data_IF_045598395647
#
_entry.id   IF_045598395647
#
_cell.length_a   1.000
_cell.length_b   1.000
_cell.length_c   1.000
_cell.angle_alpha   90.00
_cell.angle_beta   90.00
_cell.angle_gamma   90.00
#
_symmetry.space_group_name_H-M   'P 1'
#
loop_
_entity.id
_entity.type
_entity.pdbx_description
1 polymer ?
#
# COMPACT_ATOMS: atom_id res chain seq x y z
N UNK A 1 -25.01 -24.34 -4.38
CA UNK A 1 -23.37 -23.77 -5.01
C UNK A 1 -23.76 -22.47 -6.31
N UNK A 2 -24.01 -21.23 -5.85
CA UNK A 2 -24.05 -20.09 -6.82
C UNK A 2 -22.28 -20.14 -6.78
N UNK A 3 -21.83 -20.18 -8.68
CA UNK A 3 -20.92 -19.84 -8.96
C UNK A 3 -20.72 -18.27 -8.44
N UNK A 4 -19.75 -18.13 -8.20
CA UNK A 4 -19.18 -16.79 -7.81
C UNK A 4 -18.39 -16.32 -9.14
N UNK A 5 -18.86 -15.03 -9.82
CA UNK A 5 -18.35 -14.85 -11.32
C UNK A 5 -17.25 -14.61 -11.28
N UNK A 6 -16.04 -15.55 -11.97
CA UNK A 6 -14.54 -14.90 -12.05
C UNK A 6 -14.96 -13.77 -12.50
N UNK A 7 -13.93 -13.15 -11.81
CA UNK A 7 -13.59 -11.49 -12.04
C UNK A 7 -12.68 -11.45 -13.18
N UNK A 8 -13.73 -11.08 -14.50
CA UNK A 8 -12.61 -11.38 -15.75
C UNK A 8 -11.62 -9.60 -15.54
N UNK A 9 -10.40 -10.31 -14.98
CA UNK A 9 -9.03 -9.17 -14.64
C UNK A 9 -9.42 -8.59 -16.82
N UNK A 10 -9.24 -6.89 -16.29
CA UNK A 10 -8.68 -6.60 -17.51
C UNK A 10 -6.89 -7.12 -17.69
N UNK A 11 -6.41 -6.55 -19.35
CA UNK A 11 -4.69 -6.64 -19.49
C UNK A 11 -4.22 -5.69 -18.33
N UNK A 12 -4.78 -4.57 -18.14
CA UNK A 12 -3.60 -3.70 -17.10
C UNK A 12 -3.91 -4.33 -15.79
N UNK A 13 -5.52 -5.01 -15.16
CA UNK A 13 -5.05 -4.97 -14.20
C UNK A 13 -3.97 -6.57 -13.77
N UNK A 14 -4.29 -7.13 -15.23
CA UNK A 14 -3.32 -8.73 -14.99
C UNK A 14 -1.97 -8.04 -15.33
N UNK A 15 -1.65 -7.38 -15.50
CA UNK A 15 -0.36 -6.66 -15.39
C UNK A 15 0.11 -6.47 -13.97
N UNK A 16 -1.00 -5.56 -13.91
CA UNK A 16 -0.45 -4.68 -12.28
C UNK A 16 -0.53 -5.77 -11.02
N UNK A 17 -0.76 -7.17 -11.26
CA UNK A 17 -1.16 -8.16 -10.63
C UNK A 17 0.19 -8.82 -10.35
N UNK A 18 1.03 -8.82 -11.68
CA UNK A 18 2.57 -9.41 -11.60
C UNK A 18 3.83 -8.40 -11.95
N UNK A 19 2.96 -6.85 -10.99
CA UNK A 19 4.54 -6.04 -10.51
C UNK A 19 5.30 -6.49 -9.28
N UNK A 20 6.14 -6.03 -9.02
CA UNK A 20 7.11 -6.45 -7.74
C UNK A 20 6.00 -6.04 -6.59
N UNK A 21 5.75 -4.65 -7.00
CA UNK A 21 4.89 -3.70 -5.35
C UNK A 21 3.87 -4.70 -4.91
N UNK A 22 2.82 -4.98 -5.96
CA UNK A 22 1.42 -5.81 -5.84
C UNK A 22 1.53 -6.94 -5.68
N UNK A 23 2.94 -7.98 -5.58
CA UNK A 23 3.05 -9.03 -5.03
C UNK A 23 3.76 -9.11 -3.56
N UNK A 24 4.19 -7.68 -3.15
CA UNK A 24 4.71 -7.59 -2.59
C UNK A 24 3.70 -7.43 -0.86
N UNK A 25 2.64 -6.51 -1.76
CA UNK A 25 1.26 -6.22 -0.94
C UNK A 25 0.41 -7.01 -1.12
N UNK A 26 0.27 -7.99 -1.70
CA UNK A 26 -0.44 -9.34 -1.71
C UNK A 26 -0.01 -10.74 0.27
N UNK A 27 1.70 -10.04 -0.57
CA UNK A 27 2.48 -11.33 0.59
C UNK A 27 2.29 -10.86 1.95
N UNK A 28 2.14 -9.03 1.94
CA UNK A 28 2.04 -8.78 3.34
C UNK A 28 0.17 -9.13 4.20
N UNK A 29 -0.64 -9.04 2.61
CA UNK A 29 -1.80 -9.32 3.38
C UNK A 29 -1.69 -10.58 4.16
N UNK A 30 -1.65 -11.62 3.08
CA UNK A 30 -1.57 -12.99 3.50
C UNK A 30 -0.96 -13.80 4.98
N UNK A 31 0.22 -12.78 5.24
CA UNK A 31 1.22 -12.71 6.12
C UNK A 31 0.01 -12.70 7.63
N UNK A 32 -0.96 -12.22 7.29
CA UNK A 32 -2.13 -11.33 8.57
C UNK A 32 -2.99 -12.57 8.94
N UNK A 33 -3.08 -13.32 7.36
CA UNK A 33 -4.14 -14.39 7.70
C UNK A 33 -3.84 -15.31 8.67
N UNK A 34 -3.59 -15.64 9.94
CA UNK A 34 -2.78 -16.66 10.99
C UNK A 34 -4.02 -17.91 11.15
N UNK A 35 -5.19 -17.34 10.57
CA UNK A 35 -6.23 -18.85 10.47
C UNK A 35 -6.33 -19.19 9.09
N UNK A 36 -5.83 -18.85 7.97
CA UNK A 36 -6.50 -19.24 6.80
C UNK A 36 -8.10 -18.75 5.86
N UNK A 37 -8.39 -18.04 6.44
CA UNK A 37 -9.69 -17.16 6.22
C UNK A 37 -9.57 -16.35 4.66
N UNK A 38 -8.69 -16.48 4.30
CA UNK A 38 -8.14 -16.10 2.98
C UNK A 38 -7.37 -16.97 1.89
N UNK A 39 -7.48 -18.04 2.30
CA UNK A 39 -6.49 -18.77 1.59
C UNK A 39 -7.52 -18.96 0.38
N UNK A 40 -8.56 -19.05 0.30
CA UNK A 40 -9.54 -19.31 -0.83
C UNK A 40 -9.70 -18.13 -1.92
N UNK A 41 -9.30 -16.70 -1.43
CA UNK A 41 -9.62 -15.44 -2.09
C UNK A 41 -8.91 -15.72 -3.13
N UNK A 42 -8.64 -15.47 -4.48
CA UNK A 42 -7.96 -15.21 -5.67
C UNK A 42 -6.97 -13.83 -4.77
N UNK A 43 -5.78 -12.96 -5.45
CA UNK A 43 -5.13 -12.42 -5.21
C UNK A 43 -5.58 -11.06 -5.53
N UNK A 44 -5.97 -10.74 -6.42
CA UNK A 44 -7.14 -9.99 -6.82
C UNK A 44 -8.50 -9.42 -5.77
N UNK A 45 -9.38 -10.45 -5.55
CA UNK A 45 -9.93 -10.52 -4.29
C UNK A 45 -9.27 -9.87 -2.76
N UNK A 46 -8.08 -10.71 -2.92
CA UNK A 46 -6.97 -9.96 -1.29
C UNK A 46 -7.20 -8.10 -1.52
N UNK A 47 -7.54 -7.84 -3.06
CA UNK A 47 -7.35 -5.96 -3.12
C UNK A 47 -8.18 -5.06 -3.28
N UNK A 48 -9.14 -6.02 -3.19
CA UNK A 48 -10.91 -5.43 -3.23
C UNK A 48 -11.19 -3.88 -2.18
N UNK A 49 -10.66 -4.43 -1.18
CA UNK A 49 -10.52 -2.70 0.04
C UNK A 49 -9.48 -1.91 -0.13
N UNK A 50 -8.75 -1.77 -1.09
CA UNK A 50 -7.65 -0.81 -1.68
C UNK A 50 -8.47 -0.41 -2.68
N UNK A 51 -9.39 -1.01 -3.05
CA UNK A 51 -10.06 -0.20 -4.70
C UNK A 51 -11.45 0.18 -4.38
N UNK A 52 -11.34 1.91 -4.54
CA UNK A 52 -12.54 2.33 -4.26
C UNK A 52 -12.69 3.56 -5.58
N UNK A 53 -13.85 3.15 -6.22
CA UNK A 53 -14.00 4.10 -7.35
C UNK A 53 -14.37 5.73 -7.03
N UNK A 54 -14.42 6.37 -7.50
CA UNK A 54 -14.47 7.88 -7.41
C UNK A 54 -15.79 8.12 -7.07
N UNK A 55 -16.46 7.94 -7.39
CA UNK A 55 -17.86 7.77 -6.95
C UNK A 55 -18.21 7.50 -5.35
N UNK A 56 -17.99 6.34 -4.69
CA UNK A 56 -17.67 5.34 -3.50
C UNK A 56 -17.20 6.29 -2.60
N UNK A 57 -15.43 6.56 -3.39
CA UNK A 57 -14.85 7.72 -2.04
C UNK A 57 -15.16 8.94 -2.24
N UNK A 58 -16.24 9.83 -3.10
CA UNK A 58 -16.51 11.26 -2.43
C UNK A 58 -17.81 10.55 -1.64
N UNK A 59 -18.32 9.67 -1.23
CA UNK A 59 -19.56 9.53 -0.27
C UNK A 59 -19.08 9.36 0.88
N UNK A 60 -18.12 8.79 0.97
CA UNK A 60 -17.28 8.61 2.05
C UNK A 60 -17.32 9.71 3.23
N UNK A 61 -17.77 9.58 4.37
CA UNK A 61 -17.61 10.94 4.83
C UNK A 61 -16.59 11.13 5.86
N UNK A 62 -16.22 12.28 6.07
CA UNK A 62 -14.63 12.79 6.83
C UNK A 62 -15.11 12.92 8.70
N UNK A 63 -15.79 12.07 9.33
CA UNK A 63 -16.24 12.38 10.38
C UNK A 63 -15.00 11.64 11.26
N UNK A 64 -14.57 12.04 12.77
CA UNK A 64 -14.14 11.35 13.54
C UNK A 64 -12.62 10.66 13.22
N UNK A 65 -12.08 9.52 13.91
CA UNK A 65 -11.20 9.31 13.55
C UNK A 65 -11.48 8.00 12.54
N UNK A 66 -10.50 7.75 11.39
CA UNK A 66 -10.52 6.56 10.84
C UNK A 66 -10.91 5.34 11.69
N UNK A 67 -11.34 3.96 10.18
CA UNK A 67 -11.59 2.88 11.08
C UNK A 67 -10.24 2.28 11.05
N UNK A 68 -10.34 1.12 11.95
CA UNK A 68 -8.68 0.86 12.05
C UNK A 68 -8.32 -0.05 11.21
N UNK A 69 -9.52 -0.91 9.95
CA UNK A 69 -9.26 -1.39 8.88
C UNK A 69 -8.71 -0.56 8.05
N UNK A 70 -9.06 0.62 7.62
CA UNK A 70 -8.74 1.77 6.74
C UNK A 70 -7.19 1.99 7.21
N UNK A 71 -6.91 2.21 8.63
CA UNK A 71 -5.39 2.33 9.02
C UNK A 71 -4.43 1.39 8.88
N UNK A 72 -5.25 0.23 8.67
CA UNK A 72 -4.15 -1.47 8.60
C UNK A 72 -3.80 -1.42 7.24
N UNK A 73 -5.22 -0.50 6.17
CA UNK A 73 -4.42 -0.49 5.25
C UNK A 73 -3.39 -0.04 4.64
N UNK A 74 -3.56 1.49 5.14
CA UNK A 74 -2.49 2.52 4.97
C UNK A 74 -1.24 1.84 5.87
N UNK A 75 -1.06 1.13 6.44
CA UNK A 75 0.34 0.14 6.97
C UNK A 75 0.71 -0.41 6.14
N UNK A 76 -0.22 -1.42 5.70
CA UNK A 76 0.15 -2.29 4.89
C UNK A 76 0.53 -1.82 3.66
N UNK A 77 0.17 -0.95 2.76
CA UNK A 77 0.53 -0.07 1.56
C UNK A 77 1.77 -0.39 1.82
N UNK A 78 2.52 0.94 2.96
CA UNK A 78 3.88 1.52 2.99
C UNK A 78 4.66 0.40 3.59
N UNK A 79 4.25 -0.60 4.62
CA UNK A 79 5.15 -1.91 4.20
C UNK A 79 5.50 -2.39 2.85
N UNK A 80 4.39 -2.58 2.53
CA UNK A 80 4.69 -3.50 1.22
C UNK A 80 5.83 -2.58 -0.29
N UNK A 81 5.17 -1.22 0.26
CA UNK A 81 6.90 -0.22 -0.33
C UNK A 81 8.17 -0.16 0.28
N UNK A 82 8.16 -0.58 1.43
CA UNK A 82 9.19 -0.60 1.94
C UNK A 82 10.20 -1.60 1.93
N UNK A 83 9.23 -3.04 1.79
CA UNK A 83 10.22 -4.30 1.16
C UNK A 83 10.69 -4.52 -0.44
N UNK A 84 10.09 -3.50 -1.17
CA UNK A 84 9.66 -3.54 -2.38
C UNK A 84 11.27 -2.79 -2.58
N UNK A 85 11.15 -1.44 -2.08
CA UNK A 85 12.45 -0.78 -1.76
C UNK A 85 13.80 -1.58 -1.49
N UNK A 86 13.59 -2.33 -0.34
CA UNK A 86 14.43 -3.24 0.21
C UNK A 86 15.17 -4.38 -0.63
N UNK A 87 14.52 -4.90 -1.69
CA UNK A 87 14.40 -5.93 -2.50
C UNK A 87 15.21 -5.22 -3.68
N UNK A 88 15.36 -3.93 -4.16
CA UNK A 88 15.87 -3.33 -5.01
C UNK A 88 17.33 -2.46 -4.64
N UNK A 89 17.39 -2.44 -3.03
CA UNK A 89 18.49 -1.64 -2.73
C UNK A 89 19.00 -2.58 -2.12
N UNK A 90 18.50 -3.42 -1.43
CA UNK A 90 19.33 -4.29 -0.63
C UNK A 90 19.38 -3.69 0.99
N UNK A 91 18.48 -2.57 1.34
CA UNK A 91 18.54 -1.60 2.35
C UNK A 91 17.14 -2.28 2.95
N UNK A 92 17.09 -2.28 4.16
CA UNK A 92 15.76 -1.98 5.10
C UNK A 92 15.16 -0.46 4.96
N UNK A 93 13.81 -0.31 4.56
CA UNK A 93 13.28 0.55 4.34
C UNK A 93 11.95 -0.08 5.59
N UNK A 94 11.75 1.22 7.05
CA UNK A 94 10.65 1.19 7.39
C UNK A 94 10.12 2.34 7.35
N UNK A 95 8.32 1.84 7.41
CA UNK A 95 7.55 2.79 7.30
C UNK A 95 7.27 3.35 8.95
N UNK A 96 7.27 4.66 9.58
CA UNK A 96 6.77 5.21 10.70
C UNK A 96 5.58 5.56 10.25
N UNK A 97 4.19 5.34 10.76
CA UNK A 97 2.89 6.53 10.58
C UNK A 97 2.79 7.05 12.23
N UNK A 98 2.25 8.35 12.09
CA UNK A 98 1.58 9.11 12.89
C UNK A 98 0.15 9.78 12.66
N UNK A 99 -1.01 9.11 13.21
CA UNK A 99 -2.35 9.63 12.73
C UNK A 99 -2.71 10.80 13.87
N UNK A 100 -3.47 11.96 13.46
CA UNK A 100 -3.90 12.91 14.48
C UNK A 100 -5.52 12.34 14.24
N UNK A 101 -6.20 12.96 15.22
CA UNK A 101 -8.12 12.90 14.82
C UNK A 101 -8.21 13.11 13.20
N UNK A 102 -9.24 13.06 12.75
CA UNK A 102 -10.33 13.67 11.86
C UNK A 102 -9.40 12.96 10.42
N UNK A 103 -8.67 11.90 10.26
CA UNK A 103 -8.07 11.51 9.52
C UNK A 103 -6.58 12.38 8.55
N UNK A 104 -6.20 13.09 9.41
CA UNK A 104 -5.33 13.33 9.05
C UNK A 104 -3.72 13.35 9.98
N UNK A 105 -2.84 13.05 9.31
CA UNK A 105 -1.31 12.40 9.82
C UNK A 105 0.07 12.91 9.18
N UNK A 106 0.70 11.96 9.40
CA UNK A 106 2.50 12.12 8.80
C UNK A 106 2.68 10.42 8.39
N UNK A 107 2.96 9.80 7.11
CA UNK A 107 4.00 8.72 7.05
C UNK A 107 5.01 9.24 7.04
N UNK A 108 6.12 8.69 7.32
CA UNK A 108 7.72 9.17 6.82
C UNK A 108 7.76 7.31 6.35
N UNK A 109 8.99 7.09 5.93
CA UNK A 109 9.76 5.80 5.66
C UNK A 109 11.46 5.81 5.69
N UNK A 110 12.10 5.23 6.66
CA UNK A 110 13.47 5.80 6.69
C UNK A 110 14.60 4.55 6.07
N UNK A 111 15.30 4.21 5.83
CA UNK A 111 16.32 3.40 5.78
C UNK A 111 17.74 4.18 6.44
N UNK A 112 18.46 3.61 7.17
CA UNK A 112 19.48 3.92 8.61
C UNK A 112 18.53 5.12 9.22
N UNK A 113 19.19 5.89 8.91
CA UNK A 113 18.88 7.62 9.23
C UNK A 113 18.20 8.63 8.13
N UNK A 114 17.99 7.70 6.81
CA UNK A 114 17.49 9.06 5.93
C UNK A 114 15.97 8.63 5.74
N UNK A 115 15.54 9.28 5.71
CA UNK A 115 14.18 9.65 5.42
C UNK A 115 13.72 9.94 4.14
N UNK A 116 13.45 8.78 3.45
CA UNK A 116 13.44 8.38 1.97
C UNK A 116 12.25 9.05 1.23
N UNK A 117 11.07 8.98 2.09
CA UNK A 117 9.97 9.43 1.47
C UNK A 117 8.88 9.98 2.73
N UNK A 118 8.72 11.26 2.76
CA UNK A 118 8.12 11.88 3.58
C UNK A 118 6.55 12.26 3.14
N UNK A 119 4.95 11.48 3.34
CA UNK A 119 4.24 11.88 3.28
C UNK A 119 3.23 12.85 4.17
N UNK A 120 2.21 13.91 4.33
CA UNK A 120 1.26 14.16 4.56
C UNK A 120 0.11 13.19 3.86
N UNK A 121 -0.96 12.75 4.86
CA UNK A 121 -1.96 12.20 5.04
C UNK A 121 -2.87 13.16 5.55
N UNK A 122 -4.24 13.33 4.57
CA UNK A 122 -5.20 14.14 4.40
C UNK A 122 -6.77 13.19 4.21
N UNK A 123 -7.74 12.87 4.60
CA UNK A 123 -8.74 12.20 4.78
C UNK A 123 -8.45 11.13 4.28
N UNK A 124 -8.21 10.39 5.17
CA UNK A 124 -7.83 9.21 5.18
C UNK A 124 -8.72 8.39 5.33
N UNK A 125 -9.97 8.19 5.54
CA UNK A 125 -11.02 7.95 5.67
C UNK A 125 -11.49 7.22 4.10
N UNK A 126 -11.03 7.84 3.01
CA UNK A 126 -10.96 8.10 1.75
C UNK A 126 -9.93 6.76 1.17
N UNK A 127 -8.83 6.76 2.27
CA UNK A 127 -7.90 5.78 1.61
C UNK A 127 -8.31 4.73 0.61
N UNK A 128 -7.92 4.61 -0.74
CA UNK A 128 -8.34 3.47 -2.07
C UNK A 128 -7.68 4.09 -3.45
N UNK A 129 -7.49 3.30 -4.25
CA UNK A 129 -7.30 3.74 -5.77
C UNK A 129 -8.68 3.15 -6.58
N UNK A 130 -8.69 3.50 -7.61
CA UNK A 130 -9.70 3.63 -8.11
C UNK A 130 -9.81 2.37 -9.30
N UNK A 131 -8.29 1.59 -9.17
CA UNK A 131 -8.03 0.04 -10.01
C UNK A 131 -6.57 -0.15 -9.54
N UNK A 132 -6.41 -1.47 -9.57
CA UNK A 132 -5.33 -2.13 -9.21
C UNK A 132 -4.16 -1.29 -10.13
N UNK A 133 -4.08 -0.82 -11.24
CA UNK A 133 -3.17 -0.47 -11.97
C UNK A 133 -2.87 1.18 -11.47
N UNK A 134 -3.80 1.62 -10.88
CA UNK A 134 -3.84 2.87 -10.04
C UNK A 134 -3.25 2.92 -8.51
N UNK A 135 -3.34 1.51 -8.19
CA UNK A 135 -2.60 1.14 -6.78
C UNK A 135 -1.39 0.80 -6.86
N UNK A 136 -1.17 0.38 -8.39
CA UNK A 136 0.68 -0.39 -8.41
C UNK A 136 1.42 1.07 -8.95
N UNK A 137 0.91 2.11 -9.88
CA UNK A 137 1.20 3.03 -10.06
C UNK A 137 1.75 4.04 -8.90
N UNK A 138 0.70 4.07 -8.37
CA UNK A 138 1.00 5.30 -6.34
C UNK A 138 2.25 4.26 -5.71
N UNK A 139 2.42 3.17 -5.46
CA UNK A 139 3.09 2.46 -4.83
C UNK A 139 4.81 2.45 -5.60
N UNK A 140 4.27 2.25 -6.99
CA UNK A 140 5.62 2.31 -7.71
C UNK A 140 6.71 3.45 -7.60
N UNK A 141 5.94 4.35 -7.88
CA UNK A 141 5.80 5.68 -7.59
C UNK A 141 7.20 6.44 -6.25
N UNK A 142 6.22 5.93 -5.11
CA UNK A 142 7.10 5.82 -4.32
C UNK A 142 8.11 5.03 -3.70
N UNK A 143 8.14 3.99 -4.57
CA UNK A 143 9.17 2.56 -4.45
C UNK A 143 10.53 3.39 -4.87
N UNK A 144 10.05 3.94 -6.11
CA UNK A 144 11.39 5.05 -7.00
C UNK A 144 11.58 6.24 -6.34
N UNK A 145 10.82 6.84 -6.11
CA UNK A 145 11.74 8.05 -5.19
C UNK A 145 12.30 7.94 -3.99
N UNK A 146 12.46 6.46 -3.17
CA UNK A 146 12.78 5.98 -2.21
C UNK A 146 13.93 5.24 -2.52
N UNK A 147 14.27 4.50 -3.69
CA UNK A 147 15.40 3.88 -4.21
C UNK A 147 16.18 5.52 -4.51
N UNK A 148 15.53 6.36 -5.24
CA UNK A 148 16.35 7.56 -5.78
C UNK A 148 17.12 8.41 -4.54
N UNK A 149 16.24 7.95 -3.84
CA UNK A 149 17.12 9.04 -2.42
C UNK A 149 18.13 7.80 -1.42
N UNK A 150 18.24 6.77 -1.79
CA UNK A 150 18.76 5.88 -1.29
C UNK A 150 20.25 6.13 -2.08
N UNK A 151 20.06 6.23 -3.19
CA UNK A 151 21.18 6.29 -4.40
C UNK A 151 21.95 7.59 -4.36
N UNK A 152 21.37 8.50 -3.84
CA UNK A 152 21.83 9.80 -4.09
C UNK A 152 22.69 10.17 -2.82
N UNK A 153 22.14 9.35 -1.44
CA UNK A 153 22.66 9.66 0.23
C UNK A 153 23.01 7.89 0.37
N UNK A 154 23.78 7.23 0.22
CA UNK A 154 24.31 6.36 0.47
C UNK A 154 24.84 6.04 1.97
N UNK A 155 25.63 7.06 1.86
CA UNK A 155 26.31 7.22 3.27
C UNK A 155 25.56 7.50 4.41
N UNK A 156 24.41 8.06 4.49
CA UNK A 156 23.53 8.44 5.46
C UNK A 156 21.92 6.98 5.70
N UNK A 157 22.14 5.89 4.54
CA UNK A 157 21.39 5.19 4.18
C UNK A 157 21.79 3.66 5.70
N UNK A 158 23.41 3.65 5.14
CA UNK A 158 24.02 2.89 5.60
C UNK A 158 24.75 3.06 7.06
N UNK A 159 24.50 4.39 7.56
CA UNK A 159 24.10 4.79 9.02
C UNK A 159 23.92 4.16 10.37
#
# INVERSE_FOLDING_TARGET
MTDAPVLELTPEEATALKSPFVKELISQIRAQDSYGAWEKKSDRELLDDFIVTKERRREIPIIGDPDPDILWRVELFYAAIGLAVERRTGRMCSPMMKMSHEGFGRVIMTTGRLVVVAKSLRDVHRFGFESVAKLEEAGEKLVAEAVKWIETFPAVADA
#
